data_IF_987929262509
#
_entry.id   IF_987929262509
#
_cell.length_a   1.000
_cell.length_b   1.000
_cell.length_c   1.000
_cell.angle_alpha   90.00
_cell.angle_beta   90.00
_cell.angle_gamma   90.00
#
_symmetry.space_group_name_H-M   'P 1'
#
loop_
_entity.id
_entity.type
_entity.pdbx_description
1 polymer ?
#
# COMPACT_ATOMS: atom_id res chain seq x y z
N UNK A 1 23.06 -3.61 1.51
CA UNK A 1 22.00 -3.11 0.83
C UNK A 1 20.73 -2.95 1.58
N UNK A 2 20.37 -2.48 2.53
CA UNK A 2 19.33 -2.81 2.93
C UNK A 2 17.53 -2.17 1.87
N UNK A 3 17.02 -2.64 1.77
CA UNK A 3 15.64 -2.61 0.53
C UNK A 3 15.48 -0.95 1.46
N UNK A 4 15.24 -0.56 0.50
CA UNK A 4 14.75 1.06 0.83
C UNK A 4 13.18 1.00 0.94
N UNK A 5 12.59 0.57 -0.27
CA UNK A 5 11.23 0.20 -0.22
C UNK A 5 10.65 -1.42 -0.23
N UNK A 6 9.54 -1.24 1.40
CA UNK A 6 9.19 -2.75 1.36
C UNK A 6 7.62 -2.53 1.53
N UNK A 7 7.31 -3.40 0.69
CA UNK A 7 5.43 -3.67 0.93
C UNK A 7 5.06 -4.37 2.09
N UNK A 8 3.80 -3.22 2.25
CA UNK A 8 3.38 -3.61 3.93
C UNK A 8 1.72 -3.86 3.49
N UNK A 9 1.52 -4.93 4.10
CA UNK A 9 -0.35 -5.15 4.11
C UNK A 9 -0.97 -4.51 4.92
N UNK A 10 -1.70 -3.53 4.74
CA UNK A 10 -2.64 -3.11 5.28
C UNK A 10 -4.63 -3.17 4.85
N UNK A 11 -5.30 -3.18 6.59
CA UNK A 11 -6.35 -3.32 6.29
C UNK A 11 -7.24 -2.06 6.22
N UNK A 12 -8.02 -2.31 5.03
CA UNK A 12 -9.14 -1.09 4.72
C UNK A 12 -10.35 -1.91 6.01
N UNK A 13 -10.74 -0.97 6.38
CA UNK A 13 -12.48 -1.05 6.93
C UNK A 13 -13.26 -0.28 6.17
N UNK A 14 -13.86 -0.74 5.49
CA UNK A 14 -15.01 -0.32 4.19
C UNK A 14 -16.14 0.31 4.96
N UNK A 15 -16.54 1.32 5.43
CA UNK A 15 -17.66 1.64 6.00
C UNK A 15 -18.86 2.21 5.65
N UNK A 16 -19.75 1.45 4.77
CA UNK A 16 -20.96 2.20 4.01
C UNK A 16 -22.08 2.74 4.89
N UNK A 17 -21.74 4.08 4.05
CA UNK A 17 -22.50 4.92 4.79
C UNK A 17 -24.44 5.30 4.57
N UNK A 18 -24.89 5.41 5.75
CA UNK A 18 -26.23 5.26 5.87
C UNK A 18 -27.15 6.48 4.93
N UNK A 19 -27.93 5.93 4.72
CA UNK A 19 -28.84 7.51 4.75
C UNK A 19 -30.39 7.46 5.45
N UNK A 20 -30.97 8.01 6.13
CA UNK A 20 -31.98 8.02 6.65
C UNK A 20 -33.15 7.25 6.48
N UNK A 21 -33.21 6.04 7.07
CA UNK A 21 -34.55 5.03 6.94
C UNK A 21 -34.18 3.43 6.55
N UNK A 22 -32.70 3.28 6.15
CA UNK A 22 -32.66 2.15 5.70
C UNK A 22 -32.23 1.51 7.44
N UNK A 23 -33.15 -0.19 7.66
CA UNK A 23 -33.07 -0.89 8.07
C UNK A 23 -32.23 -2.41 7.81
N UNK A 24 -31.06 -2.00 7.87
CA UNK A 24 -29.69 -3.53 7.14
C UNK A 24 -28.68 -2.89 6.86
N UNK A 25 -27.58 -3.05 8.04
CA UNK A 25 -25.93 -2.95 7.46
C UNK A 25 -25.28 -4.16 7.15
N UNK A 26 -24.98 -3.91 6.08
CA UNK A 26 -23.79 -5.02 5.84
C UNK A 26 -22.37 -5.00 6.60
N UNK A 27 -22.22 -6.15 7.41
CA UNK A 27 -21.21 -5.75 8.36
C UNK A 27 -19.89 -5.27 7.56
N UNK A 28 -19.39 -4.72 8.08
CA UNK A 28 -18.19 -3.49 7.63
C UNK A 28 -16.63 -4.61 6.89
N UNK A 29 -17.12 -4.38 5.24
CA UNK A 29 -16.16 -5.52 4.97
C UNK A 29 -14.42 -5.35 5.62
N UNK A 30 -13.72 -5.84 5.55
CA UNK A 30 -12.31 -6.02 6.03
C UNK A 30 -11.66 -6.27 4.65
N UNK A 31 -11.52 -5.30 3.90
CA UNK A 31 -10.66 -5.43 2.69
C UNK A 31 -9.35 -5.37 2.85
N UNK A 32 -8.21 -6.29 2.07
CA UNK A 32 -6.80 -6.17 2.32
C UNK A 32 -6.48 -4.97 1.39
N UNK A 33 -5.11 -4.44 1.65
CA UNK A 33 -4.77 -3.55 0.33
C UNK A 33 -3.30 -3.60 0.96
N UNK A 34 -2.31 -3.11 0.16
CA UNK A 34 -0.71 -3.70 -0.13
C UNK A 34 -0.53 -2.13 -0.67
N UNK A 35 0.29 -1.48 0.59
CA UNK A 35 1.36 0.10 0.50
C UNK A 35 2.71 -0.16 -0.10
N UNK A 36 3.81 0.27 -0.87
CA UNK A 36 4.62 0.42 -0.58
C UNK A 36 5.12 1.61 0.35
N UNK A 37 5.83 1.01 1.45
CA UNK A 37 6.53 2.05 2.45
C UNK A 37 8.28 2.14 2.09
N UNK A 38 8.06 3.51 2.09
CA UNK A 38 9.69 4.28 2.11
C UNK A 38 10.55 4.37 3.19
N UNK A 39 11.07 3.25 3.72
CA UNK A 39 11.90 3.07 4.46
C UNK A 39 12.65 4.44 5.24
N UNK A 40 13.22 5.37 4.25
CA UNK A 40 14.07 6.42 4.81
C UNK A 40 13.34 7.70 4.95
N UNK A 41 12.32 7.71 4.14
CA UNK A 41 11.38 8.78 4.63
C UNK A 41 9.95 8.44 5.44
N UNK A 42 10.16 7.24 5.99
CA UNK A 42 8.84 6.98 6.80
C UNK A 42 7.75 7.09 6.01
N UNK A 43 7.84 7.02 4.32
CA UNK A 43 6.51 7.95 4.27
C UNK A 43 5.79 6.47 3.26
N UNK A 44 4.95 6.69 2.58
CA UNK A 44 3.97 5.96 1.91
C UNK A 44 4.25 6.61 0.49
N UNK A 45 5.13 5.55 -0.49
CA UNK A 45 5.27 5.85 -2.01
C UNK A 45 3.56 5.29 -2.41
N UNK A 46 3.24 6.25 -3.15
CA UNK A 46 1.60 5.87 -3.84
C UNK A 46 0.93 4.85 -4.14
N UNK A 47 -0.21 4.82 -4.63
CA UNK A 47 -1.31 3.86 -5.15
C UNK A 47 -1.43 2.66 -3.43
N UNK A 48 -2.53 2.40 -3.31
CA UNK A 48 -3.50 1.21 -3.10
C UNK A 48 -3.54 0.26 -3.99
N UNK A 49 -2.63 -0.88 -3.77
CA UNK A 49 -2.63 -2.26 -4.55
C UNK A 49 -3.52 -3.05 -3.92
N UNK A 50 -4.35 -3.69 -5.08
CA UNK A 50 -5.13 -5.06 -4.25
C UNK A 50 -4.80 -6.19 -4.97
N UNK A 51 -3.50 -6.56 -5.09
CA UNK A 51 -2.80 -7.77 -5.17
C UNK A 51 -1.37 -7.67 -4.36
N UNK A 52 -0.95 -8.21 -3.71
CA UNK A 52 0.33 -7.86 -3.50
C UNK A 52 1.51 -8.39 -4.08
N UNK A 53 1.26 -9.01 -5.67
CA UNK A 53 2.18 -9.67 -6.64
C UNK A 53 2.65 -8.01 -7.31
N UNK A 54 1.36 -7.45 -7.65
CA UNK A 54 1.66 -5.91 -8.07
C UNK A 54 2.60 -5.03 -7.30
N UNK A 55 2.13 -5.10 -5.30
CA UNK A 55 2.55 -4.17 -4.98
C UNK A 55 4.59 -4.62 -4.82
N UNK A 56 4.40 -5.89 -4.69
CA UNK A 56 5.69 -6.22 -4.77
C UNK A 56 6.83 -6.14 -6.48
N UNK A 57 6.29 -6.39 -7.39
CA UNK A 57 6.40 -5.95 -8.69
C UNK A 57 7.19 -4.87 -8.66
N UNK A 58 6.26 -4.09 -8.10
CA UNK A 58 6.63 -2.45 -8.47
C UNK A 58 7.51 -1.73 -6.95
N UNK A 59 7.78 -2.23 -6.05
CA UNK A 59 8.87 -2.25 -5.12
C UNK A 59 9.96 -2.85 -4.97
N UNK A 60 10.35 -3.64 -6.31
CA UNK A 60 11.44 -4.06 -6.37
C UNK A 60 12.03 -3.40 -7.89
N UNK A 61 10.91 -2.23 -8.61
CA UNK A 61 11.12 -1.97 -9.75
C UNK A 61 12.18 -0.35 -8.82
N UNK A 62 11.10 0.02 -7.99
CA UNK A 62 11.75 0.99 -7.01
C UNK A 62 12.64 1.22 -6.19
N UNK A 63 13.04 -0.12 -5.79
CA UNK A 63 14.92 -0.94 -5.03
C UNK A 63 15.89 -0.45 -6.23
N UNK A 64 15.48 -1.23 -7.10
CA UNK A 64 16.20 -0.68 -8.70
C UNK A 64 16.63 0.21 -9.21
N UNK A 65 15.54 1.22 -9.62
CA UNK A 65 15.80 2.83 -9.58
C UNK A 65 16.47 3.64 -8.59
N UNK A 66 15.93 2.64 -7.13
CA UNK A 66 17.01 3.96 -6.29
C UNK A 66 18.61 3.14 -5.85
N UNK A 67 18.64 2.04 -6.66
CA UNK A 67 19.66 2.00 -6.27
C UNK A 67 20.72 2.17 -7.26
N UNK A 68 20.38 2.48 -8.73
CA UNK A 68 21.30 3.58 -9.77
C UNK A 68 21.23 4.60 -9.09
N UNK A 69 20.14 5.55 -8.25
CA UNK A 69 20.24 6.79 -8.20
C UNK A 69 21.23 6.74 -7.17
N UNK A 70 21.58 5.92 -6.32
CA UNK A 70 22.65 5.77 -4.85
C UNK A 70 24.18 5.82 -5.79
N UNK A 71 24.47 5.27 -6.55
CA UNK A 71 25.81 4.94 -7.33
C UNK A 71 26.18 6.26 -8.06
N UNK A 72 25.07 7.48 -8.22
CA UNK A 72 25.59 8.52 -9.37
C UNK A 72 25.95 9.90 -8.47
N UNK A 73 25.96 9.41 -6.81
CA UNK A 73 26.50 10.64 -6.18
C UNK A 73 27.38 10.75 -5.45
#
# INVERSE_FOLDING_TARGET
MEDIFVVKRCNKIIIHGRRAGEAGHPPPDAAEFYRIFDTRTLGFCGDDYDCEEDAQRKCLQLNAKSQVTARQA
#
